data_IF_325560398394
#
_entry.id   IF_325560398394
#
_cell.length_a   1.000
_cell.length_b   1.000
_cell.length_c   1.000
_cell.angle_alpha   90.00
_cell.angle_beta   90.00
_cell.angle_gamma   90.00
#
_symmetry.space_group_name_H-M   'P 1'
#
loop_
_entity.id
_entity.type
_entity.pdbx_description
1 polymer ?
#
# COMPACT_ATOMS: atom_id res chain seq x y z
N UNK A 1 -6.29 -29.59 -5.06
CA UNK A 1 -6.05 -28.27 -5.49
C UNK A 1 -6.68 -27.87 -5.09
N UNK A 2 -6.83 -26.59 -4.12
CA UNK A 2 -7.82 -25.61 -3.50
C UNK A 2 -7.88 -24.81 -4.46
N UNK A 3 -8.94 -24.95 -4.83
CA UNK A 3 -9.75 -23.31 -5.99
C UNK A 3 -10.15 -22.45 -4.59
N UNK A 4 -8.99 -21.71 -4.63
CA UNK A 4 -8.69 -20.39 -3.98
C UNK A 4 -9.76 -19.37 -4.54
N UNK A 5 -11.36 -19.49 -4.23
CA UNK A 5 -12.09 -18.32 -4.72
C UNK A 5 -11.67 -17.08 -4.23
N UNK A 6 -11.69 -16.54 -5.59
CA UNK A 6 -11.56 -15.50 -6.03
C UNK A 6 -12.08 -14.44 -5.48
N UNK A 7 -13.37 -14.97 -4.65
CA UNK A 7 -14.38 -13.64 -4.08
C UNK A 7 -14.06 -12.66 -3.24
N UNK A 8 -12.91 -12.47 -2.16
CA UNK A 8 -12.00 -11.60 -1.90
C UNK A 8 -11.88 -10.91 -2.44
N UNK A 9 -11.27 -10.99 -3.52
CA UNK A 9 -10.58 -10.24 -4.80
C UNK A 9 -11.50 -9.39 -5.70
N UNK A 10 -13.29 -9.79 -5.63
CA UNK A 10 -13.91 -9.01 -6.21
C UNK A 10 -14.47 -8.17 -5.19
N UNK A 11 -13.97 -8.13 -3.66
CA UNK A 11 -14.64 -7.13 -2.62
C UNK A 11 -13.54 -6.03 -2.68
N UNK A 12 -12.39 -6.56 -2.91
CA UNK A 12 -10.85 -5.12 -3.24
C UNK A 12 -11.36 -4.30 -4.15
N UNK A 13 -12.15 -4.86 -5.56
CA UNK A 13 -12.31 -4.43 -6.58
C UNK A 13 -12.67 -3.01 -5.93
N UNK A 14 -13.84 -2.54 -5.56
CA UNK A 14 -14.39 -1.99 -4.53
C UNK A 14 -13.72 -0.22 -4.41
N UNK A 15 -12.45 -0.31 -3.88
CA UNK A 15 -11.55 0.63 -3.70
C UNK A 15 -9.91 0.38 -3.74
N UNK A 16 -10.01 0.35 -4.89
CA UNK A 16 -8.61 -0.20 -5.48
C UNK A 16 -8.01 1.28 -6.06
N UNK A 17 -6.82 1.76 -5.21
CA UNK A 17 -6.50 2.98 -5.49
C UNK A 17 -4.93 2.98 -6.11
N UNK A 18 -4.66 3.54 -7.08
CA UNK A 18 -3.21 3.33 -7.43
C UNK A 18 -2.31 4.64 -7.19
N UNK A 19 -1.35 4.03 -6.23
CA UNK A 19 -0.36 5.24 -5.63
C UNK A 19 1.19 4.90 -6.33
N UNK A 20 1.34 6.11 -6.11
CA UNK A 20 2.71 6.23 -7.06
C UNK A 20 3.99 7.03 -5.85
N UNK A 21 4.57 6.48 -5.84
CA UNK A 21 5.33 7.12 -4.39
C UNK A 21 6.22 7.97 -4.92
N UNK A 22 6.56 8.92 -4.12
CA UNK A 22 7.22 10.05 -4.37
C UNK A 22 8.55 9.80 -3.60
N UNK A 23 8.26 9.79 -2.28
CA UNK A 23 9.18 9.74 -1.23
C UNK A 23 8.77 8.38 -0.20
N UNK A 24 10.02 8.20 0.67
CA UNK A 24 9.60 6.84 1.28
C UNK A 24 10.46 7.31 2.68
N UNK A 25 9.63 6.75 3.79
CA UNK A 25 10.55 6.88 5.04
C UNK A 25 10.14 5.81 5.61
N UNK A 26 11.59 4.95 6.12
CA UNK A 26 11.41 3.72 6.94
C UNK A 26 11.75 3.75 8.34
N UNK A 27 11.66 3.44 9.36
CA UNK A 27 11.91 3.12 10.42
C UNK A 27 11.56 1.82 11.64
N UNK A 28 13.11 1.74 11.47
CA UNK A 28 13.61 0.06 11.99
C UNK A 28 12.99 0.06 13.34
N UNK A 29 11.82 -0.29 13.78
CA UNK A 29 11.82 -1.17 14.98
C UNK A 29 12.54 -2.51 15.21
N UNK A 30 12.30 -2.79 16.82
CA UNK A 30 13.09 -3.74 16.73
C UNK A 30 12.21 -5.30 16.53
N UNK A 31 11.23 -5.53 15.90
CA UNK A 31 10.93 -6.89 15.09
C UNK A 31 9.95 -5.91 13.91
N UNK A 32 9.70 -5.00 13.51
CA UNK A 32 8.78 -4.49 11.91
C UNK A 32 9.14 -3.55 11.70
N UNK A 33 9.31 -2.99 10.82
CA UNK A 33 9.79 -2.20 9.96
C UNK A 33 8.14 -1.02 9.64
N UNK A 34 8.37 0.13 10.12
CA UNK A 34 7.34 1.06 9.48
C UNK A 34 7.40 1.99 8.60
N UNK A 35 6.92 1.63 7.36
CA UNK A 35 7.05 2.31 6.05
C UNK A 35 6.15 3.80 6.12
N UNK A 36 6.53 4.78 5.78
CA UNK A 36 6.18 6.33 5.79
C UNK A 36 6.02 6.50 4.35
N UNK A 37 4.66 6.41 3.09
CA UNK A 37 5.12 6.61 1.85
C UNK A 37 4.15 7.69 1.28
N UNK A 38 4.87 8.83 0.89
CA UNK A 38 4.25 9.98 0.16
C UNK A 38 4.05 9.72 -1.08
N UNK A 39 2.75 9.89 -1.36
CA UNK A 39 2.32 10.31 -2.90
C UNK A 39 2.73 11.51 -3.70
N UNK A 40 3.05 10.90 -5.38
CA UNK A 40 3.26 12.11 -5.65
C UNK A 40 2.15 12.85 -6.10
N UNK A 41 2.13 14.22 -5.84
CA UNK A 41 0.96 15.00 -6.71
C UNK A 41 0.22 15.49 -8.00
N UNK A 42 -0.84 14.55 -8.09
CA UNK A 42 -1.20 14.42 -9.11
C UNK A 42 -2.76 15.15 -9.38
N UNK A 43 -3.18 15.38 -10.44
CA UNK A 43 -4.61 15.63 -10.70
C UNK A 43 -5.56 14.95 -10.05
N UNK A 44 -5.37 13.65 -9.44
CA UNK A 44 -6.50 12.23 -9.07
C UNK A 44 -6.31 12.93 -7.55
N UNK A 45 -4.94 13.21 -6.88
CA UNK A 45 -4.46 13.41 -5.84
C UNK A 45 -3.07 14.63 -5.66
N UNK A 46 -4.66 15.48 -5.58
CA UNK A 46 -4.08 17.01 -5.11
C UNK A 46 -3.54 17.37 -3.49
N UNK A 47 -3.93 16.75 -2.99
CA UNK A 47 -3.47 16.62 -1.10
C UNK A 47 -1.95 15.62 -0.60
N UNK A 48 -1.35 15.12 -1.83
CA UNK A 48 -0.33 14.14 -1.27
C UNK A 48 -0.78 13.14 0.03
N UNK A 49 -1.44 12.40 -0.47
CA UNK A 49 -1.69 10.95 0.45
C UNK A 49 0.01 10.92 1.15
N UNK A 50 -0.63 10.33 2.39
CA UNK A 50 0.24 9.84 3.15
C UNK A 50 -0.15 8.18 3.50
N UNK A 51 0.54 7.12 3.20
CA UNK A 51 0.12 5.98 3.58
C UNK A 51 0.96 5.08 4.35
N UNK A 52 0.53 4.63 4.95
CA UNK A 52 1.41 4.20 6.38
C UNK A 52 1.69 2.32 6.46
N UNK A 53 2.57 1.92 6.39
CA UNK A 53 2.35 0.27 6.30
C UNK A 53 3.76 -0.41 7.37
N UNK A 54 3.35 -1.18 7.74
CA UNK A 54 4.26 -2.07 8.63
C UNK A 54 4.59 -3.71 7.98
N UNK A 55 6.03 -3.53 8.46
CA UNK A 55 5.87 -4.85 7.68
C UNK A 55 7.15 -5.64 8.26
N UNK A 56 7.52 -6.80 8.13
CA UNK A 56 8.50 -7.39 8.60
C UNK A 56 9.72 -7.59 7.37
N UNK A 57 9.48 -7.84 6.58
CA UNK A 57 10.08 -7.39 5.61
C UNK A 57 11.01 -6.35 5.17
N UNK A 58 12.28 -6.45 4.79
CA UNK A 58 12.93 -4.98 4.85
C UNK A 58 12.92 -4.95 3.09
N UNK A 59 12.89 -3.66 2.67
CA UNK A 59 13.17 -3.09 1.45
C UNK A 59 11.98 -3.43 0.01
N UNK A 60 10.89 -3.38 0.98
CA UNK A 60 10.28 -3.78 0.50
C UNK A 60 9.48 -2.13 -1.20
N UNK A 61 9.96 -1.34 -0.51
CA UNK A 61 9.02 -0.29 -1.66
C UNK A 61 10.76 0.61 -1.57
N UNK A 62 10.14 1.38 -3.25
CA UNK A 62 11.33 2.09 -3.85
C UNK A 62 10.73 3.28 -4.35
N UNK A 63 11.37 4.38 -4.17
CA UNK A 63 11.24 5.41 -4.66
C UNK A 63 10.82 5.68 -6.34
N UNK A 64 9.78 6.25 -6.97
CA UNK A 64 9.02 5.80 -8.13
C UNK A 64 8.32 4.99 -8.27
N UNK A 65 7.91 3.76 -7.30
CA UNK A 65 7.39 2.41 -7.25
C UNK A 65 5.78 2.86 -7.59
N UNK A 66 5.58 2.16 -8.36
CA UNK A 66 3.55 2.28 -8.44
C UNK A 66 3.07 1.04 -7.60
N UNK A 67 2.12 1.79 -6.90
CA UNK A 67 1.55 0.34 -5.63
C UNK A 67 0.23 0.26 -6.15
N UNK A 68 -0.85 -0.58 -5.89
CA UNK A 68 -2.05 -1.05 -6.02
C UNK A 68 -2.25 -1.18 -4.45
N UNK A 69 -3.39 0.25 -3.82
CA UNK A 69 -3.53 -0.02 -2.74
C UNK A 69 -5.27 -0.38 -2.76
N UNK A 70 -5.06 -1.73 -1.94
CA UNK A 70 -6.37 -1.95 -1.76
C UNK A 70 -7.32 -1.98 -0.34
N UNK A 71 -8.46 -1.13 -0.37
CA UNK A 71 -9.22 -1.38 0.99
C UNK A 71 -9.75 -1.86 1.01
N UNK A 72 -9.63 -2.98 1.71
CA UNK A 72 -10.91 -4.42 2.24
C UNK A 72 -11.45 -4.30 3.19
N UNK A 73 -12.41 -3.00 3.90
CA UNK A 73 -12.88 -2.63 4.84
C UNK A 73 -13.49 -3.51 5.51
N UNK A 74 -12.81 -5.18 5.93
CA UNK A 74 -12.96 -6.31 6.69
C UNK A 74 -11.53 -6.67 7.29
N UNK A 75 -11.68 -7.33 8.03
CA UNK A 75 -10.44 -8.20 8.67
C UNK A 75 -10.27 -9.45 7.81
N UNK A 76 -9.37 -9.88 7.23
CA UNK A 76 -8.79 -11.38 6.22
C UNK A 76 -8.77 -12.32 7.60
#
# INVERSE_FOLDING_TARGET
MAFMSFSGFFYARNDLRLFKIEKKSEIKSFFYKDYTLASFKDELNLNNEIFFYQSLKENLFKENDEILISNLGKKI
#
